data_IF_614146936354
#
_entry.id   IF_614146936354
#
_cell.length_a   1.000
_cell.length_b   1.000
_cell.length_c   1.000
_cell.angle_alpha   90.00
_cell.angle_beta   90.00
_cell.angle_gamma   90.00
#
_symmetry.space_group_name_H-M   'P 1'
#
loop_
_entity.id
_entity.type
_entity.pdbx_description
1 polymer ?
#
# COMPACT_ATOMS: atom_id res chain seq x y z
N UNK A 1 -43.17 -40.00 -14.63
CA UNK A 1 -42.26 -38.95 -15.48
C UNK A 1 -41.56 -37.69 -15.26
N UNK A 2 -40.44 -38.04 -15.70
CA UNK A 2 -38.87 -37.41 -15.66
C UNK A 2 -38.07 -36.18 -15.26
N UNK A 3 -37.47 -36.54 -14.05
CA UNK A 3 -36.95 -35.05 -13.36
C UNK A 3 -36.25 -33.97 -14.65
N UNK A 4 -36.36 -32.80 -13.48
CA UNK A 4 -34.64 -32.14 -13.86
C UNK A 4 -35.20 -30.28 -13.73
N UNK A 5 -34.42 -30.02 -12.58
CA UNK A 5 -33.88 -28.80 -12.43
C UNK A 5 -33.98 -27.85 -12.89
N UNK A 6 -33.76 -26.34 -12.11
CA UNK A 6 -32.94 -25.06 -12.27
C UNK A 6 -33.48 -24.21 -12.79
N UNK A 7 -33.25 -22.84 -12.85
CA UNK A 7 -32.97 -22.05 -11.78
C UNK A 7 -32.20 -20.54 -12.72
N UNK A 8 -32.46 -19.53 -11.79
CA UNK A 8 -32.00 -18.30 -12.49
C UNK A 8 -32.71 -17.10 -13.48
N UNK A 9 -33.10 -16.01 -13.65
CA UNK A 9 -31.96 -14.52 -12.84
C UNK A 9 -32.59 -13.47 -14.31
N UNK A 10 -32.33 -12.57 -13.20
CA UNK A 10 -31.97 -11.30 -14.22
C UNK A 10 -32.91 -10.59 -14.66
N UNK A 11 -33.40 -8.81 -14.26
CA UNK A 11 -33.84 -8.19 -14.77
C UNK A 11 -32.98 -7.19 -15.65
N UNK A 12 -33.63 -6.46 -16.39
CA UNK A 12 -33.32 -6.17 -17.96
C UNK A 12 -32.62 -4.49 -16.97
N UNK A 13 -31.28 -4.38 -18.13
CA UNK A 13 -31.28 -3.04 -18.89
C UNK A 13 -29.80 -2.63 -19.47
N UNK A 14 -29.48 -3.25 -20.70
CA UNK A 14 -28.12 -2.93 -21.43
C UNK A 14 -28.86 -2.57 -22.39
N UNK A 15 -27.69 -1.31 -22.88
CA UNK A 15 -27.17 -0.86 -24.30
C UNK A 15 -28.38 0.11 -24.90
N UNK A 16 -27.49 1.17 -25.21
CA UNK A 16 -27.77 1.79 -26.19
C UNK A 16 -26.93 2.09 -27.58
N UNK A 17 -26.57 2.16 -28.73
CA UNK A 17 -25.70 2.31 -29.64
C UNK A 17 -26.15 3.55 -30.17
N UNK A 18 -25.53 4.11 -30.90
CA UNK A 18 -24.83 4.02 -32.48
C UNK A 18 -24.17 5.22 -32.44
N UNK A 19 -23.27 4.98 -33.13
CA UNK A 19 -23.24 6.12 -34.60
C UNK A 19 -21.86 7.07 -34.71
N UNK A 20 -20.43 7.17 -35.62
CA UNK A 20 -21.06 7.42 -37.11
C UNK A 20 -19.87 7.22 -37.90
N UNK A 21 -19.84 6.52 -38.98
CA UNK A 21 -18.77 6.80 -40.06
C UNK A 21 -17.49 7.13 -40.68
N UNK A 22 -17.09 5.93 -41.21
CA UNK A 22 -15.85 6.04 -41.65
C UNK A 22 -15.61 7.01 -42.68
N UNK A 23 -14.22 7.32 -43.11
CA UNK A 23 -13.82 7.37 -43.95
C UNK A 23 -11.99 7.95 -44.49
N UNK A 24 -11.42 7.04 -44.93
CA UNK A 24 -10.05 7.35 -45.77
C UNK A 24 -8.83 7.82 -45.37
N UNK A 25 -7.66 7.16 -45.17
CA UNK A 25 -6.39 7.10 -45.89
C UNK A 25 -5.37 8.23 -46.15
N UNK A 26 -4.08 7.97 -46.27
CA UNK A 26 -3.04 8.42 -46.61
C UNK A 26 -2.15 8.64 -45.09
N UNK A 27 -0.84 7.83 -45.27
CA UNK A 27 0.18 7.84 -44.27
C UNK A 27 1.33 8.93 -45.60
N UNK A 28 2.06 9.77 -45.54
CA UNK A 28 3.80 9.53 -45.73
C UNK A 28 4.17 10.67 -44.81
N UNK A 29 5.36 10.01 -43.72
CA UNK A 29 6.51 10.51 -44.10
C UNK A 29 7.57 11.77 -44.20
N UNK A 30 7.99 12.17 -43.69
CA UNK A 30 9.16 12.84 -43.67
C UNK A 30 10.09 12.72 -42.22
N UNK A 31 10.65 11.68 -41.53
CA UNK A 31 12.18 11.91 -41.50
C UNK A 31 13.15 12.92 -41.17
N UNK A 32 13.98 12.42 -40.12
CA UNK A 32 14.72 13.10 -39.35
C UNK A 32 15.23 12.38 -38.38
N UNK A 33 16.34 11.49 -38.83
CA UNK A 33 17.44 11.29 -39.07
C UNK A 33 18.68 10.89 -38.06
N UNK A 34 19.44 10.22 -37.58
CA UNK A 34 20.46 9.90 -36.47
C UNK A 34 20.26 9.49 -35.16
N UNK A 35 20.12 8.39 -34.61
CA UNK A 35 21.11 8.05 -34.32
C UNK A 35 21.55 6.25 -34.06
N UNK A 36 22.96 6.70 -34.11
CA UNK A 36 23.29 5.28 -35.11
C UNK A 36 24.12 4.42 -33.38
N UNK A 37 24.08 3.26 -33.50
CA UNK A 37 25.26 2.24 -32.80
C UNK A 37 24.91 1.61 -31.37
N UNK A 38 24.86 0.39 -31.32
CA UNK A 38 25.50 -0.22 -29.71
C UNK A 38 26.56 0.07 -29.67
N UNK A 39 26.33 0.48 -27.79
CA UNK A 39 27.39 -0.19 -26.64
C UNK A 39 27.05 -0.32 -25.52
N UNK A 40 27.33 -1.56 -24.79
CA UNK A 40 27.10 -1.63 -23.18
C UNK A 40 28.19 -0.95 -22.67
N UNK A 41 27.47 -0.42 -21.20
CA UNK A 41 28.12 0.12 -20.03
C UNK A 41 28.57 1.88 -20.22
N UNK A 42 28.36 2.45 -19.15
CA UNK A 42 28.45 3.03 -17.96
C UNK A 42 27.74 3.71 -17.16
N UNK A 43 27.06 3.15 -15.97
CA UNK A 43 27.18 4.07 -14.88
C UNK A 43 28.33 5.08 -14.08
N UNK A 44 28.18 5.78 -13.59
CA UNK A 44 28.82 6.20 -12.93
C UNK A 44 28.09 6.39 -11.74
N UNK A 45 28.16 5.58 -10.44
CA UNK A 45 27.33 5.93 -9.21
C UNK A 45 28.36 7.24 -9.06
N UNK A 46 27.75 8.42 -8.24
CA UNK A 46 27.73 7.75 -6.29
C UNK A 46 26.52 8.61 -5.57
N UNK A 47 25.74 7.81 -4.46
CA UNK A 47 25.24 8.69 -3.73
C UNK A 47 23.80 9.13 -3.52
N UNK A 48 23.06 8.21 -2.67
CA UNK A 48 23.54 7.61 -1.60
C UNK A 48 22.51 5.92 -2.16
N UNK A 49 23.27 5.21 -1.89
CA UNK A 49 23.44 3.36 -1.27
C UNK A 49 22.47 3.98 0.40
N UNK A 50 21.31 4.56 0.14
CA UNK A 50 20.54 4.26 1.57
C UNK A 50 20.50 2.91 1.65
N UNK A 51 21.27 2.31 2.73
CA UNK A 51 20.64 0.86 3.39
C UNK A 51 19.35 1.65 3.79
N UNK A 52 18.22 0.74 2.71
CA UNK A 52 16.85 1.03 3.01
C UNK A 52 16.74 0.45 3.93
N UNK A 53 16.54 1.07 5.46
CA UNK A 53 15.77 0.45 6.67
C UNK A 53 14.64 1.17 6.04
N UNK A 54 13.70 -0.03 5.22
CA UNK A 54 12.95 0.29 4.82
C UNK A 54 11.69 0.64 5.97
N UNK A 55 11.27 1.57 6.07
CA UNK A 55 10.75 2.58 7.13
C UNK A 55 9.14 2.06 6.99
N UNK A 56 8.79 1.43 7.90
CA UNK A 56 7.52 0.81 7.64
C UNK A 56 6.73 1.40 7.57
N UNK A 57 5.72 1.87 6.42
CA UNK A 57 4.89 2.52 6.50
C UNK A 57 3.42 1.78 6.09
N UNK A 58 2.55 2.44 6.68
CA UNK A 58 0.76 2.08 6.50
C UNK A 58 0.06 2.89 6.17
N UNK A 59 -0.69 3.19 4.77
CA UNK A 59 -0.99 4.21 4.38
C UNK A 59 -2.88 3.92 4.75
N UNK A 60 -3.28 5.24 4.81
CA UNK A 60 -5.05 5.26 5.04
C UNK A 60 -5.61 4.34 4.66
N UNK A 61 -5.44 4.63 3.07
CA UNK A 61 -6.25 3.33 2.22
C UNK A 61 -6.58 1.84 2.40
N UNK A 62 -5.10 1.60 3.03
CA UNK A 62 -4.91 -0.10 3.71
C UNK A 62 -5.34 -0.07 4.63
N UNK A 63 -5.54 0.74 5.51
CA UNK A 63 -6.03 0.93 7.37
C UNK A 63 -7.36 0.37 6.75
N UNK A 64 -8.14 1.94 6.19
CA UNK A 64 -9.36 1.65 5.90
C UNK A 64 -10.07 0.49 5.39
N UNK A 65 -9.14 -0.82 4.57
CA UNK A 65 -9.65 -1.88 4.12
C UNK A 65 -9.48 -3.18 4.94
N UNK A 66 -8.44 -2.32 5.83
CA UNK A 66 -8.10 -3.52 6.81
C UNK A 66 -8.71 -3.25 8.26
N UNK A 67 -9.36 -2.55 8.23
CA UNK A 67 -10.22 -2.33 9.71
C UNK A 67 -10.78 -3.26 11.24
N UNK A 68 -10.31 -4.34 10.66
CA UNK A 68 -10.22 -5.34 12.13
C UNK A 68 -8.71 -5.40 12.31
N UNK A 69 -8.50 -6.31 13.25
CA UNK A 69 -7.37 -6.60 14.14
C UNK A 69 -6.69 -8.00 13.16
N UNK A 70 -7.21 -8.86 12.81
CA UNK A 70 -7.76 -10.36 12.02
C UNK A 70 -7.00 -9.85 10.78
N UNK A 71 -7.21 -8.87 10.21
CA UNK A 71 -7.25 -7.73 8.25
C UNK A 71 -5.75 -6.99 8.60
N UNK A 72 -5.36 -6.39 9.66
CA UNK A 72 -4.35 -6.09 10.07
C UNK A 72 -2.68 -6.69 10.17
N UNK A 73 -3.07 -8.32 10.89
CA UNK A 73 -1.99 -9.04 10.32
C UNK A 73 -2.26 -9.43 9.09
N UNK A 74 -3.03 -9.06 7.89
CA UNK A 74 -2.71 -9.16 6.65
C UNK A 74 -1.71 -8.31 6.40
N UNK A 75 -1.43 -7.28 6.85
CA UNK A 75 -0.91 -6.83 6.35
C UNK A 75 1.09 -6.90 6.19
N UNK A 76 1.69 -7.11 5.15
CA UNK A 76 3.16 -7.85 5.17
C UNK A 76 4.09 -7.14 6.31
N UNK A 77 3.96 -5.47 6.29
CA UNK A 77 5.06 -5.08 6.64
C UNK A 77 4.53 -4.60 8.11
N UNK A 78 3.16 -4.85 8.72
CA UNK A 78 3.17 -4.99 10.04
C UNK A 78 3.52 -5.99 11.09
N UNK A 79 3.54 -7.36 10.18
CA UNK A 79 4.10 -8.78 10.31
C UNK A 79 5.57 -8.68 10.36
N UNK A 80 6.39 -7.74 9.57
CA UNK A 80 7.82 -7.53 9.66
C UNK A 80 7.91 -6.85 10.85
N UNK A 81 7.78 -5.85 11.07
CA UNK A 81 7.77 -5.06 12.32
C UNK A 81 7.66 -5.88 13.76
N UNK A 82 6.63 -6.57 13.67
CA UNK A 82 5.97 -7.48 15.03
C UNK A 82 7.18 -8.47 15.01
N UNK A 83 7.53 -9.09 13.75
CA UNK A 83 8.49 -10.45 14.03
C UNK A 83 9.57 -9.95 14.58
N UNK A 84 10.16 -8.87 13.97
CA UNK A 84 11.51 -7.79 14.00
C UNK A 84 11.59 -7.71 15.38
N UNK A 85 10.01 -7.38 16.08
CA UNK A 85 10.35 -6.88 17.73
C UNK A 85 10.45 -7.84 18.52
N UNK A 86 9.59 -9.12 17.84
CA UNK A 86 9.49 -10.65 18.70
C UNK A 86 11.05 -10.91 18.89
N UNK A 87 11.99 -10.49 17.94
CA UNK A 87 13.37 -11.23 17.98
C UNK A 87 14.15 -10.31 18.97
N UNK A 88 13.75 -9.38 19.88
CA UNK A 88 14.38 -8.22 20.48
C UNK A 88 13.22 -7.40 21.27
N UNK A 89 12.81 -7.91 22.39
CA UNK A 89 11.62 -7.69 22.99
C UNK A 89 12.05 -5.73 23.86
N UNK A 90 13.41 -6.16 23.92
CA UNK A 90 13.43 -4.82 24.48
C UNK A 90 13.52 -3.78 24.19
N UNK A 91 13.20 -3.44 22.05
CA UNK A 91 13.17 -2.19 21.76
C UNK A 91 11.93 -1.50 22.01
N UNK A 92 11.81 -0.40 21.62
CA UNK A 92 10.08 0.30 21.67
C UNK A 92 9.96 0.12 20.83
N UNK A 93 8.62 0.30 19.97
CA UNK A 93 8.39 0.23 19.23
C UNK A 93 7.73 1.92 18.61
N UNK A 94 8.44 2.96 18.04
CA UNK A 94 7.46 4.42 17.88
C UNK A 94 6.74 4.35 16.77
N UNK A 95 5.48 4.44 16.86
CA UNK A 95 4.48 4.79 15.95
C UNK A 95 4.01 6.25 15.55
N UNK A 96 4.97 6.49 14.35
CA UNK A 96 4.12 8.12 14.10
C UNK A 96 3.46 7.98 13.02
N UNK A 97 2.06 8.66 13.62
CA UNK A 97 0.95 8.84 12.48
C UNK A 97 0.43 10.28 12.07
N UNK A 98 -0.27 10.60 11.62
CA UNK A 98 -1.06 11.87 10.88
C UNK A 98 -1.38 12.57 12.31
N UNK A 99 -1.39 13.86 12.68
CA UNK A 99 -1.81 14.77 13.82
C UNK A 99 -3.33 15.19 13.28
N UNK A 100 -4.08 15.50 14.20
CA UNK A 100 -5.52 15.43 13.98
C UNK A 100 -6.15 14.34 14.75
N UNK A 101 -7.49 14.66 14.87
CA UNK A 101 -8.80 14.08 15.27
C UNK A 101 -8.53 12.51 14.59
N UNK A 102 -8.88 12.24 13.22
CA UNK A 102 -8.99 11.47 12.29
C UNK A 102 -7.15 10.70 12.81
N UNK A 103 -5.98 11.52 12.98
CA UNK A 103 -4.54 9.98 13.39
C UNK A 103 -4.70 9.75 14.63
N UNK A 104 -5.37 10.78 15.56
CA UNK A 104 -5.73 10.30 16.75
C UNK A 104 -6.27 8.85 16.86
N UNK A 105 -7.20 8.82 16.60
CA UNK A 105 -8.41 7.44 16.33
C UNK A 105 -7.77 6.47 15.61
N UNK A 106 -6.99 6.80 14.59
CA UNK A 106 -6.04 5.41 13.81
C UNK A 106 -5.00 5.21 15.13
N UNK A 107 -4.03 5.71 15.90
CA UNK A 107 -3.03 5.36 16.28
C UNK A 107 -3.93 5.02 17.46
N UNK A 108 -4.58 5.07 18.46
CA UNK A 108 -5.50 4.50 19.45
C UNK A 108 -6.29 3.04 19.07
N UNK A 109 -6.63 2.68 17.84
CA UNK A 109 -7.42 1.85 17.43
C UNK A 109 -5.73 1.13 16.95
N UNK A 110 -4.60 1.06 16.65
CA UNK A 110 -3.38 0.20 16.01
C UNK A 110 -2.68 -0.42 16.92
N UNK A 111 -2.59 0.79 18.50
CA UNK A 111 -2.50 0.17 19.59
C UNK A 111 -3.10 -0.42 20.65
N UNK A 112 -4.37 -0.88 20.56
CA UNK A 112 -4.88 -1.51 20.75
C UNK A 112 -5.52 -3.11 20.35
N UNK A 113 -4.88 -3.18 19.09
CA UNK A 113 -4.50 -3.90 18.07
C UNK A 113 -3.08 -4.85 19.13
N UNK A 114 -1.90 -3.82 18.80
CA UNK A 114 -0.83 -4.53 19.01
C UNK A 114 -0.96 -4.81 20.54
N UNK A 115 -1.60 -4.14 21.36
CA UNK A 115 -1.87 -4.79 22.44
C UNK A 115 -2.48 -6.41 22.76
N UNK A 116 -3.11 -6.29 22.11
CA UNK A 116 -4.11 -7.68 21.41
C UNK A 116 -3.51 -9.10 21.09
N UNK A 117 -2.01 -8.31 20.51
CA UNK A 117 -1.34 -9.65 19.83
C UNK A 117 0.17 -9.60 20.76
N UNK A 118 0.13 -9.16 21.82
CA UNK A 118 0.69 -9.16 22.94
C UNK A 118 2.30 -8.38 23.50
N UNK A 119 2.22 -7.17 22.35
CA UNK A 119 2.88 -6.26 22.88
C UNK A 119 2.14 -5.23 23.85
N UNK A 120 3.18 -4.88 24.60
CA UNK A 120 3.20 -4.26 26.10
C UNK A 120 2.88 -2.55 25.93
N UNK A 121 2.09 -2.40 26.17
CA UNK A 121 1.95 -0.80 25.41
C UNK A 121 2.86 0.20 26.43
N UNK A 122 4.06 -0.27 27.38
CA UNK A 122 5.18 0.70 28.10
C UNK A 122 6.64 0.27 26.46
N UNK A 123 6.34 -0.86 25.80
CA UNK A 123 6.60 -0.64 24.71
C UNK A 123 6.53 -0.31 23.12
N UNK A 124 5.69 0.79 24.04
CA UNK A 124 4.86 1.31 22.17
C UNK A 124 5.11 3.43 23.06
N UNK A 125 5.25 3.75 22.09
CA UNK A 125 5.59 5.05 21.97
C UNK A 125 4.69 5.90 20.34
N UNK A 126 3.84 6.39 20.74
CA UNK A 126 3.23 7.56 19.86
C UNK A 126 3.67 8.94 19.88
N UNK A 127 3.65 9.29 18.46
CA UNK A 127 4.33 10.65 18.29
C UNK A 127 3.35 11.25 16.88
N UNK A 128 2.83 12.47 16.86
CA UNK A 128 2.32 12.69 16.29
C UNK A 128 3.56 13.45 14.83
N UNK A 129 2.47 13.43 13.53
CA UNK A 129 3.59 13.93 12.56
C UNK A 129 4.63 12.65 11.73
N UNK A 130 3.82 11.87 11.37
CA UNK A 130 4.37 11.11 10.04
C UNK A 130 5.24 12.13 9.35
N UNK A 131 4.52 12.88 8.56
CA UNK A 131 5.13 13.72 7.70
C UNK A 131 4.34 13.62 6.24
N UNK A 132 3.05 13.01 6.41
CA UNK A 132 2.00 13.01 5.68
C UNK A 132 0.77 12.74 6.03
N UNK A 133 -0.35 13.65 5.93
CA UNK A 133 -1.69 12.98 6.69
C UNK A 133 -2.13 11.87 6.49
N UNK A 134 -1.78 11.05 5.57
CA UNK A 134 -2.26 9.58 4.77
C UNK A 134 -1.69 8.67 5.35
N UNK A 135 -0.47 8.68 6.09
CA UNK A 135 0.25 7.39 6.56
C UNK A 135 0.47 7.68 7.92
N UNK A 136 0.73 6.48 8.74
CA UNK A 136 1.58 6.40 9.87
C UNK A 136 3.03 5.49 9.60
N UNK A 137 4.25 5.94 10.10
CA UNK A 137 5.21 5.58 10.19
C UNK A 137 5.29 4.89 11.04
N UNK A 138 6.84 3.17 11.38
CA UNK A 138 6.73 2.62 12.52
C UNK A 138 8.48 2.81 12.34
N UNK A 139 8.89 2.77 13.48
CA UNK A 139 10.51 2.09 13.84
C UNK A 139 10.71 1.63 15.11
N UNK A 140 11.58 0.92 14.83
CA UNK A 140 12.10 0.19 16.49
C UNK A 140 13.64 1.31 17.02
N UNK A 141 13.05 1.19 17.85
CA UNK A 141 14.14 2.40 18.94
C UNK A 141 14.57 1.40 20.01
N UNK A 142 15.68 1.95 20.43
CA UNK A 142 16.81 1.24 21.71
C UNK A 142 16.65 1.72 22.61
#
# INVERSE_FOLDING_TARGET
MYNGAAMSHINSQYLRAISFTLCLYVQPLLANTSVTNVEQATQPAVKAAVVETKSLQLYAEQWELARTGESVLALPELNKLINTWLGDKNKIIEIRYPGGEEGEFWVQSLSDWLVSLGIPSDRMVTVPGSGSDDMIKFALIK
#
